data_IF_984488311746
#
_entry.id   IF_984488311746
#
_cell.length_a   1.000
_cell.length_b   1.000
_cell.length_c   1.000
_cell.angle_alpha   90.00
_cell.angle_beta   90.00
_cell.angle_gamma   90.00
#
_symmetry.space_group_name_H-M   'P 1'
#
loop_
_entity.id
_entity.type
_entity.pdbx_description
1 polymer ?
#
# COMPACT_ATOMS: atom_id res chain seq x y z
N UNK A 1 26.06 -23.08 21.85
CA UNK A 1 24.94 -21.65 22.08
C UNK A 1 24.84 -21.19 23.28
N UNK A 2 23.85 -20.02 23.02
CA UNK A 2 23.63 -19.82 24.76
C UNK A 2 23.12 -20.41 25.36
N UNK A 3 23.51 -20.63 26.95
CA UNK A 3 22.72 -21.29 28.01
C UNK A 3 22.05 -20.15 29.53
N UNK A 4 21.97 -20.77 30.26
CA UNK A 4 21.82 -20.07 31.45
C UNK A 4 23.14 -19.72 32.45
N UNK A 5 24.21 -20.24 31.75
CA UNK A 5 25.11 -20.16 32.65
C UNK A 5 26.12 -19.37 31.78
N UNK A 6 25.67 -18.86 30.49
CA UNK A 6 26.58 -18.32 30.42
C UNK A 6 26.02 -16.51 29.38
N UNK A 7 24.48 -16.39 30.20
CA UNK A 7 24.00 -15.46 29.61
C UNK A 7 24.22 -14.00 30.81
N UNK A 8 24.57 -13.36 30.17
CA UNK A 8 25.01 -11.85 30.83
C UNK A 8 23.56 -10.72 30.78
N UNK A 9 22.73 -10.76 31.58
CA UNK A 9 21.76 -9.25 31.39
C UNK A 9 22.80 -8.56 31.27
N UNK A 10 22.07 -7.60 30.12
CA UNK A 10 22.51 -6.49 30.35
C UNK A 10 21.65 -5.55 31.47
N UNK A 11 22.96 -4.58 31.58
CA UNK A 11 22.52 -3.09 32.50
C UNK A 11 20.96 -2.11 31.77
N UNK A 12 20.37 -1.55 32.73
CA UNK A 12 19.25 -0.99 33.01
C UNK A 12 19.63 -0.13 31.27
N UNK A 13 20.82 1.00 31.71
CA UNK A 13 21.37 1.69 30.65
C UNK A 13 21.64 1.09 29.34
N UNK A 14 22.03 -0.06 29.52
CA UNK A 14 22.14 -0.92 28.01
C UNK A 14 20.97 -1.35 27.43
N UNK A 15 20.11 -1.82 28.32
CA UNK A 15 18.71 -2.72 27.22
C UNK A 15 18.04 -1.16 27.17
N UNK A 16 18.35 0.32 27.72
CA UNK A 16 17.41 1.17 27.32
C UNK A 16 18.21 1.97 26.18
N UNK A 17 19.29 1.68 25.90
CA UNK A 17 19.65 2.29 24.48
C UNK A 17 19.65 1.24 23.46
N UNK A 18 19.76 -0.30 23.75
CA UNK A 18 19.69 -1.18 22.62
C UNK A 18 18.30 -1.11 22.50
N UNK A 19 17.29 -0.51 23.39
CA UNK A 19 16.01 -0.13 22.88
C UNK A 19 15.63 0.51 21.92
N UNK A 20 16.06 1.81 22.01
CA UNK A 20 16.28 3.12 21.40
C UNK A 20 16.67 2.92 19.99
N UNK A 21 18.22 1.81 20.26
CA UNK A 21 18.85 1.70 18.81
C UNK A 21 17.60 0.53 18.27
N UNK A 22 17.18 -0.40 18.52
CA UNK A 22 16.21 -1.47 18.08
C UNK A 22 14.90 -0.56 17.78
N UNK A 23 14.57 0.58 17.83
CA UNK A 23 13.23 1.24 17.92
C UNK A 23 13.06 2.20 16.72
N UNK A 24 14.25 2.58 16.57
CA UNK A 24 14.87 3.97 14.95
C UNK A 24 14.94 2.89 14.10
N UNK A 25 15.95 1.58 14.20
CA UNK A 25 15.70 0.28 13.21
C UNK A 25 14.52 -0.12 12.46
N UNK A 26 13.59 -0.47 13.44
CA UNK A 26 12.69 -0.89 13.36
C UNK A 26 11.75 0.02 12.54
N UNK A 27 11.64 1.47 13.09
CA UNK A 27 10.79 2.19 12.25
C UNK A 27 11.20 2.63 11.27
N UNK A 28 12.23 2.46 10.98
CA UNK A 28 12.90 2.63 9.54
C UNK A 28 12.92 2.19 8.83
N UNK A 29 12.61 0.77 9.06
CA UNK A 29 12.64 -0.62 8.45
C UNK A 29 11.02 -0.97 7.57
N UNK A 30 10.25 -0.15 9.03
CA UNK A 30 8.35 -0.57 8.44
C UNK A 30 8.45 0.92 7.50
N UNK A 31 8.93 2.16 7.45
CA UNK A 31 8.88 3.22 6.70
C UNK A 31 9.66 2.41 5.06
N UNK A 32 10.31 1.61 5.14
CA UNK A 32 10.68 1.07 4.01
C UNK A 32 9.92 -0.09 3.27
N UNK A 33 9.09 -0.78 4.29
CA UNK A 33 8.20 -1.84 3.90
C UNK A 33 6.55 -1.35 4.21
N UNK A 34 6.13 0.02 3.83
CA UNK A 34 4.90 0.46 3.53
C UNK A 34 4.46 0.25 2.86
N UNK A 35 3.15 -0.19 2.63
CA UNK A 35 2.60 -0.50 1.48
C UNK A 35 2.42 0.46 0.59
N UNK A 36 1.56 0.56 -0.97
CA UNK A 36 0.89 1.75 -1.36
C UNK A 36 -0.43 1.68 -0.77
N UNK A 37 -1.35 0.19 -0.69
CA UNK A 37 -2.53 0.65 0.51
C UNK A 37 -2.16 1.46 1.48
N UNK A 38 -1.14 1.49 2.72
CA UNK A 38 -1.20 1.58 4.04
C UNK A 38 -0.58 3.27 3.77
N UNK A 39 0.10 3.37 2.57
CA UNK A 39 -0.11 5.01 2.12
C UNK A 39 -1.10 5.80 1.76
N UNK A 40 -1.95 5.24 0.64
CA UNK A 40 -3.01 5.83 0.02
C UNK A 40 -3.92 6.05 0.87
N UNK A 41 -4.14 5.01 2.18
CA UNK A 41 -4.99 5.47 3.47
C UNK A 41 -4.71 6.88 4.03
N UNK A 42 -3.06 6.58 4.26
CA UNK A 42 -2.46 8.13 5.28
C UNK A 42 -2.66 9.47 4.45
N UNK A 43 -2.77 8.86 3.12
CA UNK A 43 -2.87 10.27 2.24
C UNK A 43 -4.40 10.61 2.05
N UNK A 44 -5.29 10.25 2.18
CA UNK A 44 -6.73 9.89 2.25
C UNK A 44 -7.05 10.03 3.10
N UNK A 45 -6.30 10.54 4.93
CA UNK A 45 -7.01 11.13 6.08
C UNK A 45 -6.27 12.46 5.99
N UNK A 46 -5.98 12.48 4.75
CA UNK A 46 -5.41 14.30 5.23
C UNK A 46 -6.62 15.02 4.80
N UNK A 47 -6.61 16.31 5.82
CA UNK A 47 -7.59 17.34 5.45
C UNK A 47 -7.06 17.97 4.10
N UNK A 48 -8.04 18.24 3.25
CA UNK A 48 -8.12 19.02 2.22
C UNK A 48 -7.63 20.65 2.35
N UNK A 49 -6.99 21.13 2.97
CA UNK A 49 -6.36 22.68 2.75
C UNK A 49 -6.37 22.95 1.26
N UNK A 50 -7.06 23.68 0.39
CA UNK A 50 -7.67 23.64 -1.08
C UNK A 50 -6.08 24.16 -1.62
N UNK A 51 -5.11 23.65 -1.74
CA UNK A 51 -3.51 24.39 -2.66
C UNK A 51 -2.42 22.96 -1.87
N UNK A 52 -2.81 21.68 -2.83
CA UNK A 52 -1.50 20.93 -2.67
C UNK A 52 -0.51 21.76 -3.22
N UNK A 53 -0.25 22.44 -3.84
CA UNK A 53 0.51 23.29 -4.80
C UNK A 53 1.46 23.84 -4.05
N UNK A 54 1.27 24.05 -2.78
CA UNK A 54 2.27 25.19 -1.82
C UNK A 54 3.15 24.33 -0.49
N UNK A 55 2.45 23.01 -0.30
CA UNK A 55 2.33 22.31 0.97
C UNK A 55 3.52 21.05 1.61
N UNK A 56 4.56 21.10 0.73
CA UNK A 56 5.33 20.19 0.89
C UNK A 56 5.65 19.76 2.08
N UNK A 57 5.78 21.30 3.14
CA UNK A 57 6.41 21.21 4.56
C UNK A 57 5.39 20.52 5.72
N UNK A 58 3.91 20.65 5.24
CA UNK A 58 3.16 20.08 6.21
C UNK A 58 2.42 18.59 5.54
N UNK A 59 3.44 18.28 4.33
CA UNK A 59 3.25 16.86 3.84
C UNK A 59 4.72 16.14 4.67
N UNK A 60 5.98 16.85 4.48
CA UNK A 60 6.86 16.37 5.15
C UNK A 60 6.57 15.98 6.72
N UNK A 61 5.92 16.61 7.14
CA UNK A 61 5.71 16.81 8.97
C UNK A 61 4.70 15.16 9.14
N UNK A 62 3.86 14.97 8.15
CA UNK A 62 3.08 13.78 8.46
C UNK A 62 3.60 12.45 8.23
N UNK A 63 4.70 12.79 7.45
CA UNK A 63 5.63 11.28 6.66
C UNK A 63 7.17 11.62 7.84
N UNK A 64 7.22 12.37 8.70
CA UNK A 64 8.06 12.35 9.38
C UNK A 64 9.51 13.49 9.31
N UNK A 65 9.30 13.89 8.03
CA UNK A 65 9.94 15.37 7.74
C UNK A 65 11.16 14.91 6.68
N UNK A 66 10.82 13.78 6.17
CA UNK A 66 11.28 12.96 5.17
C UNK A 66 10.51 12.17 3.83
N UNK A 67 9.99 12.85 3.27
CA UNK A 67 8.78 11.70 2.28
C UNK A 67 9.54 11.11 1.34
N UNK A 68 9.40 9.66 1.52
CA UNK A 68 10.09 8.86 0.35
C UNK A 68 9.10 9.17 -1.16
N UNK A 69 9.96 8.73 -2.10
CA UNK A 69 9.55 8.55 -3.60
C UNK A 69 8.32 7.71 -3.85
N UNK A 70 8.20 6.71 -2.61
CA UNK A 70 6.72 5.87 -2.58
C UNK A 70 5.29 6.69 -2.09
N UNK A 71 5.76 6.76 -1.19
CA UNK A 71 4.67 8.52 0.01
C UNK A 71 4.51 9.83 -1.44
N UNK A 72 5.65 10.62 -2.20
CA UNK A 72 5.41 11.18 -3.49
C UNK A 72 4.69 10.76 -4.33
N UNK A 73 4.99 10.06 -4.90
CA UNK A 73 4.24 8.74 -6.10
C UNK A 73 2.76 8.72 -5.58
N UNK A 74 2.15 8.56 -4.83
CA UNK A 74 0.77 8.63 -3.86
C UNK A 74 0.07 9.39 -3.50
N UNK A 75 0.88 10.85 -3.69
CA UNK A 75 0.58 12.14 -3.60
C UNK A 75 0.41 12.66 -5.26
N UNK A 76 0.87 12.65 -5.75
CA UNK A 76 0.85 12.96 -7.17
C UNK A 76 -0.38 12.15 -7.93
N UNK A 77 -0.42 10.98 -7.04
CA UNK A 77 -1.98 10.16 -7.97
C UNK A 77 -3.11 10.88 -7.26
N UNK A 78 -2.95 11.33 -5.91
CA UNK A 78 -4.05 11.93 -4.99
C UNK A 78 -4.78 13.28 -5.62
N UNK A 79 -3.39 13.97 -6.00
CA UNK A 79 -3.44 15.76 -6.53
C UNK A 79 -4.03 15.06 -8.05
N UNK A 80 -3.63 14.65 -9.00
CA UNK A 80 -4.61 13.99 -9.72
C UNK A 80 -6.30 13.74 -9.80
N UNK A 81 -6.32 12.75 -8.81
CA UNK A 81 -7.43 12.11 -8.86
C UNK A 81 -8.67 13.31 -7.92
N UNK A 82 -7.99 14.31 -7.06
CA UNK A 82 -8.65 15.86 -6.75
C UNK A 82 -9.06 17.08 -8.51
N UNK A 83 -7.82 17.16 -8.86
CA UNK A 83 -8.47 17.28 -10.06
C UNK A 83 -9.21 16.56 -11.04
N UNK A 84 -10.15 15.51 -10.88
CA UNK A 84 -10.96 14.88 -11.44
C UNK A 84 -10.50 13.93 -12.62
N UNK A 85 -8.94 13.37 -12.40
CA UNK A 85 -8.47 12.13 -13.16
C UNK A 85 -9.09 10.78 -12.90
N UNK A 86 -10.10 10.16 -13.29
CA UNK A 86 -11.22 8.86 -12.69
C UNK A 86 -10.18 7.83 -12.92
N UNK A 87 -9.17 7.45 -14.14
CA UNK A 87 -8.32 7.01 -13.58
C UNK A 87 -7.41 6.78 -12.45
N UNK A 88 -6.86 7.64 -12.07
CA UNK A 88 -5.97 7.93 -10.64
C UNK A 88 -7.05 7.73 -9.53
N UNK A 89 -8.17 7.95 -9.41
CA UNK A 89 -8.89 7.93 -8.27
C UNK A 89 -9.03 6.15 -8.69
N UNK A 90 -9.66 5.49 -9.83
CA UNK A 90 -10.12 4.04 -9.79
C UNK A 90 -8.74 3.65 -9.08
N UNK A 91 -7.39 3.78 -9.59
CA UNK A 91 -6.11 3.65 -8.95
C UNK A 91 -6.10 3.06 -7.89
N UNK A 92 -6.41 4.23 -6.88
CA UNK A 92 -6.44 4.36 -5.76
C UNK A 92 -7.12 3.91 -4.68
N UNK A 93 -9.01 3.56 -5.43
CA UNK A 93 -9.74 2.98 -4.77
C UNK A 93 -9.47 0.87 -5.00
N UNK A 94 -8.87 0.76 -6.01
CA UNK A 94 -8.46 -0.60 -6.26
C UNK A 94 -7.42 -0.98 -5.20
N UNK A 95 -6.68 -0.24 -5.15
CA UNK A 95 -5.20 -0.32 -3.87
C UNK A 95 -5.43 -0.74 -2.34
N UNK A 96 -6.80 0.65 -2.26
CA UNK A 96 -7.26 0.29 -0.64
C UNK A 96 -8.18 -0.32 -0.88
N UNK A 97 -9.06 -1.53 -1.58
CA UNK A 97 -9.83 -2.26 -1.78
C UNK A 97 -10.97 -2.07 -1.37
N UNK A 98 -11.50 -1.03 -2.22
CA UNK A 98 -12.91 -0.54 -2.34
C UNK A 98 -13.54 -0.62 -3.64
N UNK A 99 -12.32 -1.30 -4.16
CA UNK A 99 -13.11 -2.06 -5.45
C UNK A 99 -14.75 -2.87 -5.12
N UNK A 100 -16.19 -2.06 -6.18
CA UNK A 100 -16.86 -2.74 -6.05
C UNK A 100 -16.35 -4.46 -6.42
N UNK A 101 -17.14 -5.45 -5.78
CA UNK A 101 -17.16 -6.69 -6.40
C UNK A 101 -17.49 -6.44 -7.81
N UNK A 102 -16.41 -7.66 -8.64
CA UNK A 102 -16.75 -7.68 -9.78
C UNK A 102 -17.95 -9.07 -9.56
N UNK A 103 -18.72 -8.50 -10.29
CA UNK A 103 -20.27 -9.40 -10.23
C UNK A 103 -19.81 -10.40 -11.70
N UNK A 104 -19.22 -11.51 -11.49
CA UNK A 104 -18.83 -12.24 -12.59
C UNK A 104 -19.63 -13.40 -12.94
N UNK A 105 -20.87 -12.80 -13.51
CA UNK A 105 -22.01 -14.07 -13.34
C UNK A 105 -20.90 -14.72 -14.17
N UNK A 106 -20.26 -16.06 -13.78
CA UNK A 106 -19.63 -17.30 -14.30
C UNK A 106 -20.82 -18.36 -14.68
N UNK A 107 -21.85 -17.45 -15.63
CA UNK A 107 -22.81 -18.13 -16.47
C UNK A 107 -22.08 -19.15 -17.56
N UNK A 108 -21.17 -19.91 -17.43
CA UNK A 108 -20.11 -20.39 -18.04
C UNK A 108 -20.94 -22.19 -18.33
N UNK A 109 -22.18 -22.01 -18.48
CA UNK A 109 -22.30 -23.21 -19.02
C UNK A 109 -22.96 -22.60 -20.51
N UNK A 110 -21.71 -22.57 -21.19
CA UNK A 110 -21.74 -22.71 -22.58
C UNK A 110 -20.81 -24.17 -22.70
N UNK A 111 -21.36 -25.57 -22.60
CA UNK A 111 -21.61 -26.65 -23.04
C UNK A 111 -20.33 -26.95 -24.09
N UNK A 112 -19.18 -28.10 -23.23
CA UNK A 112 -18.48 -27.68 -24.27
C UNK A 112 -18.15 -28.52 -25.74
N UNK A 113 -19.71 -28.78 -25.72
CA UNK A 113 -20.44 -29.43 -27.35
C UNK A 113 -20.63 -27.83 -28.45
N UNK A 114 -20.84 -27.10 -28.01
CA UNK A 114 -21.10 -25.98 -28.75
C UNK A 114 -19.85 -25.41 -29.21
N UNK A 115 -17.99 -25.46 -28.32
CA UNK A 115 -17.13 -24.83 -28.75
C UNK A 115 -16.30 -26.58 -29.62
N UNK A 116 -16.91 -27.41 -29.75
CA UNK A 116 -16.19 -28.78 -30.53
C UNK A 116 -17.18 -28.64 -32.29
N UNK A 117 -18.19 -28.32 -32.37
CA UNK A 117 -19.17 -28.01 -32.97
C UNK A 117 -18.54 -26.80 -34.26
N UNK A 118 -18.20 -25.87 -33.36
CA UNK A 118 -17.47 -24.69 -34.40
C UNK A 118 -15.75 -24.93 -34.85
N UNK A 119 -14.90 -26.30 -34.37
CA UNK A 119 -13.92 -26.63 -34.27
C UNK A 119 -13.84 -27.67 -35.60
N UNK A 120 -14.93 -28.37 -35.37
CA UNK A 120 -14.90 -29.87 -36.27
C UNK A 120 -15.74 -29.76 -37.31
N UNK A 121 -16.92 -28.47 -37.32
CA UNK A 121 -17.92 -28.42 -38.64
C UNK A 121 -18.42 -29.16 -39.12
N UNK A 122 -19.78 -29.67 -38.42
CA UNK A 122 -20.70 -30.36 -38.72
C UNK A 122 -20.39 -31.82 -40.10
N UNK A 123 -19.37 -32.70 -39.19
CA UNK A 123 -19.26 -34.23 -40.06
C UNK A 123 -19.63 -34.64 -38.41
N UNK A 124 -20.73 -34.93 -38.66
CA UNK A 124 -21.97 -36.32 -38.21
C UNK A 124 -23.13 -35.93 -38.55
#
# INVERSE_FOLDING_TARGET
>A
MANSTNLKPPSTREARERGRKGGKASAAAKARKRTFREVFEAVLEMDIDRTISGQSDKIADKFGGKITVHEAIAMAIASKAIDGNLDAAEMIRDTIGEKPADSINLNNNMSLEGKLKRIVGDKF
#
